data_IF_461738916043
#
_entry.id   IF_461738916043
#
_cell.length_a   1.000
_cell.length_b   1.000
_cell.length_c   1.000
_cell.angle_alpha   90.00
_cell.angle_beta   90.00
_cell.angle_gamma   90.00
#
_symmetry.space_group_name_H-M   'P 1'
#
loop_
_entity.id
_entity.type
_entity.pdbx_description
1 polymer ?
#
# COMPACT_ATOMS: atom_id res chain seq x y z
N UNK A 1 -11.69 -37.02 -3.21
CA UNK A 1 -12.81 -37.24 -4.43
C UNK A 1 -11.86 -38.35 -5.21
N UNK A 2 -12.69 -39.44 -5.15
CA UNK A 2 -12.86 -40.54 -6.40
C UNK A 2 -14.18 -41.04 -6.11
N UNK A 3 -14.22 -42.15 -7.24
CA UNK A 3 -15.69 -42.66 -7.23
C UNK A 3 -15.90 -44.17 -6.03
N UNK A 4 -16.98 -43.57 -5.33
CA UNK A 4 -17.56 -45.13 -4.40
C UNK A 4 -18.03 -45.94 -4.95
N UNK A 5 -18.24 -46.72 -4.07
CA UNK A 5 -19.19 -47.60 -4.26
C UNK A 5 -20.00 -48.18 -3.10
N UNK A 6 -21.50 -48.20 -3.66
CA UNK A 6 -22.48 -48.73 -2.76
C UNK A 6 -23.14 -50.26 -3.00
N UNK A 7 -22.85 -51.04 -1.85
CA UNK A 7 -22.99 -52.67 -2.25
C UNK A 7 -24.50 -52.92 -1.57
N UNK A 8 -25.44 -53.35 -2.12
CA UNK A 8 -26.45 -53.14 -1.18
C UNK A 8 -26.40 -55.11 -1.25
N UNK A 9 -27.02 -55.81 -0.49
CA UNK A 9 -27.00 -56.97 -0.33
C UNK A 9 -27.93 -57.44 0.56
N UNK A 10 -28.87 -58.30 -0.04
CA UNK A 10 -30.28 -59.62 0.70
C UNK A 10 -29.63 -59.91 1.41
N UNK A 11 -30.83 -59.64 2.61
CA UNK A 11 -30.79 -60.66 3.56
C UNK A 11 -32.30 -61.03 4.10
N UNK A 12 -32.17 -62.48 4.94
CA UNK A 12 -33.64 -62.82 4.76
C UNK A 12 -33.76 -63.42 4.01
N UNK A 13 -35.19 -63.26 3.58
CA UNK A 13 -35.51 -64.31 2.06
C UNK A 13 -35.13 -63.29 0.97
N UNK A 14 -34.15 -62.40 1.08
CA UNK A 14 -33.84 -61.63 -0.46
C UNK A 14 -32.90 -62.25 -0.88
N UNK A 15 -32.02 -62.17 -2.02
CA UNK A 15 -30.69 -63.23 -2.23
C UNK A 15 -30.10 -61.67 -3.00
N UNK A 16 -28.82 -62.17 -3.17
CA UNK A 16 -27.57 -61.50 -4.16
C UNK A 16 -27.47 -60.01 -3.78
N UNK A 17 -26.55 -59.12 -4.37
CA UNK A 17 -26.16 -58.22 -3.98
C UNK A 17 -26.19 -56.77 -5.79
N UNK A 18 -26.49 -55.50 -5.09
CA UNK A 18 -26.28 -54.62 -6.08
C UNK A 18 -25.12 -53.87 -5.87
N UNK A 19 -24.19 -53.75 -6.60
CA UNK A 19 -23.66 -52.71 -6.54
C UNK A 19 -23.65 -51.14 -7.45
N UNK A 20 -23.97 -50.46 -6.66
CA UNK A 20 -23.81 -48.63 -7.51
C UNK A 20 -22.95 -47.84 -7.19
N UNK A 21 -22.03 -47.22 -8.26
CA UNK A 21 -20.83 -45.95 -7.99
C UNK A 21 -21.16 -45.20 -8.31
N UNK A 22 -20.98 -44.20 -7.49
CA UNK A 22 -20.62 -42.43 -7.34
C UNK A 22 -19.84 -41.78 -7.00
N UNK A 23 -19.29 -40.76 -7.80
CA UNK A 23 -18.45 -39.51 -7.86
C UNK A 23 -18.52 -39.18 -7.00
N UNK A 24 -17.67 -38.60 -5.65
CA UNK A 24 -17.14 -37.61 -4.76
C UNK A 24 -16.88 -36.43 -6.08
N UNK A 25 -17.10 -35.57 -5.94
CA UNK A 25 -16.76 -33.80 -6.70
C UNK A 25 -16.78 -32.84 -5.89
N UNK A 26 -15.75 -32.24 -6.40
CA UNK A 26 -15.35 -30.60 -5.52
C UNK A 26 -17.00 -29.97 -5.45
N UNK A 27 -17.44 -29.24 -4.33
CA UNK A 27 -17.61 -28.38 -3.83
C UNK A 27 -18.47 -27.06 -4.71
N UNK A 28 -20.02 -26.76 -5.23
CA UNK A 28 -19.64 -25.35 -5.93
C UNK A 28 -19.15 -24.21 -5.36
N UNK A 29 -18.37 -23.88 -6.48
CA UNK A 29 -17.75 -22.29 -6.23
C UNK A 29 -18.12 -21.08 -6.12
N UNK A 30 -17.98 -19.97 -4.73
CA UNK A 30 -18.49 -18.64 -5.06
C UNK A 30 -17.72 -17.89 -5.23
N UNK A 31 -17.69 -16.84 -6.09
CA UNK A 31 -17.37 -15.27 -6.16
C UNK A 31 -17.48 -14.59 -4.86
N UNK A 32 -16.01 -14.41 -4.43
CA UNK A 32 -16.56 -13.43 -3.04
C UNK A 32 -16.83 -12.06 -3.77
N UNK A 33 -16.14 -11.62 -4.60
CA UNK A 33 -15.95 -10.20 -4.85
C UNK A 33 -15.04 -10.09 -6.33
N UNK A 34 -15.79 -9.01 -7.14
CA UNK A 34 -15.49 -8.70 -8.48
C UNK A 34 -15.06 -6.81 -8.38
N UNK A 35 -14.26 -6.40 -9.18
CA UNK A 35 -14.00 -5.44 -8.78
C UNK A 35 -13.76 -4.71 -10.51
N UNK A 36 -13.99 -3.66 -10.95
CA UNK A 36 -14.35 -3.22 -12.04
C UNK A 36 -12.59 -2.54 -12.23
N UNK A 37 -12.09 -2.85 -13.42
CA UNK A 37 -10.89 -2.50 -13.82
C UNK A 37 -11.27 -2.09 -15.38
N UNK A 38 -10.23 -1.05 -15.85
CA UNK A 38 -9.93 -0.40 -17.38
C UNK A 38 -9.53 -1.40 -17.91
N UNK A 39 -10.52 -1.94 -18.90
CA UNK A 39 -10.02 -3.43 -20.15
C UNK A 39 -9.76 -4.40 -19.44
N UNK A 40 -10.62 -4.43 -18.36
CA UNK A 40 -10.47 -5.93 -17.20
C UNK A 40 -11.87 -6.00 -16.35
N UNK A 41 -11.27 -6.89 -15.32
CA UNK A 41 -12.07 -6.73 -14.20
C UNK A 41 -11.32 -7.69 -13.15
N UNK A 42 -10.98 -7.59 -11.76
CA UNK A 42 -10.55 -8.38 -10.75
C UNK A 42 -11.80 -9.38 -10.15
N UNK A 43 -11.40 -11.17 -10.17
CA UNK A 43 -12.30 -11.94 -9.61
C UNK A 43 -11.52 -12.43 -8.64
N UNK A 44 -12.01 -13.02 -7.49
CA UNK A 44 -12.18 -13.48 -5.99
C UNK A 44 -13.02 -14.42 -5.40
N UNK A 45 -12.70 -15.86 -5.24
CA UNK A 45 -13.41 -16.76 -4.96
C UNK A 45 -13.24 -17.36 -3.79
N UNK A 46 -13.67 -18.33 -3.20
CA UNK A 46 -13.42 -19.09 -2.18
C UNK A 46 -12.56 -20.00 -2.01
N UNK A 47 -11.30 -20.65 -1.45
CA UNK A 47 -10.66 -21.22 -1.54
C UNK A 47 -10.75 -22.70 -1.13
N UNK A 48 -11.11 -23.38 -1.73
CA UNK A 48 -10.88 -25.15 -1.51
C UNK A 48 -9.73 -25.98 -1.48
N UNK A 49 -9.15 -26.11 0.06
CA UNK A 49 -8.19 -26.34 0.24
C UNK A 49 -7.85 -28.40 -0.69
N UNK A 50 -8.91 -28.56 -0.99
CA UNK A 50 -9.15 -29.71 -1.71
C UNK A 50 -9.10 -29.37 -3.03
N UNK A 51 -9.15 -28.83 -3.55
CA UNK A 51 -9.01 -28.28 -4.44
C UNK A 51 -7.05 -28.69 -5.76
N UNK A 52 -7.71 -29.06 -7.09
CA UNK A 52 -5.80 -28.82 -7.31
C UNK A 52 -5.96 -27.42 -8.39
N UNK A 53 -7.09 -26.75 -8.78
CA UNK A 53 -6.69 -25.73 -9.24
C UNK A 53 -8.52 -25.35 -9.22
N UNK A 54 -8.60 -24.16 -10.39
CA UNK A 54 -9.86 -23.32 -10.55
C UNK A 54 -10.16 -23.27 -12.21
N UNK A 55 -11.12 -23.16 -13.17
CA UNK A 55 -11.63 -22.85 -14.13
C UNK A 55 -12.82 -21.31 -13.65
N UNK A 56 -11.60 -20.72 -14.80
CA UNK A 56 -12.70 -19.32 -14.87
C UNK A 56 -13.40 -19.10 -16.04
N UNK A 57 -14.51 -18.70 -16.23
CA UNK A 57 -15.13 -18.27 -17.46
C UNK A 57 -15.93 -17.22 -17.43
N UNK A 58 -15.60 -16.37 -18.69
CA UNK A 58 -16.23 -15.38 -18.69
C UNK A 58 -16.76 -14.77 -19.88
N UNK A 59 -18.15 -14.01 -20.12
CA UNK A 59 -18.54 -13.69 -21.46
C UNK A 59 -19.08 -12.50 -21.49
N UNK A 60 -19.65 -12.07 -22.64
CA UNK A 60 -20.61 -10.87 -22.65
C UNK A 60 -21.94 -11.20 -22.84
N UNK A 61 -22.13 -12.76 -22.57
CA UNK A 61 -23.76 -13.04 -23.05
C UNK A 61 -23.60 -13.53 -21.79
N UNK A 62 -25.00 -13.41 -20.72
CA UNK A 62 -25.54 -13.79 -20.16
C UNK A 62 -25.74 -14.97 -19.77
N UNK A 63 -26.22 -16.17 -20.77
CA UNK A 63 -26.12 -17.46 -20.93
C UNK A 63 -24.74 -17.99 -20.85
N UNK A 64 -23.64 -17.20 -20.95
CA UNK A 64 -22.36 -18.31 -21.25
C UNK A 64 -21.58 -18.64 -22.79
N UNK A 65 -22.49 -18.06 -23.24
CA UNK A 65 -22.03 -18.49 -24.75
C UNK A 65 -21.00 -18.03 -25.10
N UNK A 66 -20.56 -18.61 -26.26
CA UNK A 66 -18.96 -18.00 -26.53
C UNK A 66 -17.77 -17.86 -25.45
N UNK A 67 -18.15 -17.92 -24.11
CA UNK A 67 -16.75 -17.92 -23.10
C UNK A 67 -15.99 -18.58 -23.21
N UNK A 68 -15.21 -17.07 -23.22
CA UNK A 68 -13.13 -17.46 -23.30
C UNK A 68 -13.23 -18.19 -21.22
N UNK A 69 -12.28 -19.04 -21.26
CA UNK A 69 -12.16 -19.86 -19.93
C UNK A 69 -10.20 -18.90 -19.70
N UNK A 70 -10.32 -19.01 -18.33
CA UNK A 70 -8.72 -19.05 -17.58
C UNK A 70 -8.72 -20.32 -16.84
N UNK A 71 -7.69 -21.75 -16.81
CA UNK A 71 -7.69 -22.84 -16.52
C UNK A 71 -6.32 -22.18 -15.64
N UNK A 72 -6.51 -22.49 -14.47
CA UNK A 72 -5.12 -22.46 -12.96
C UNK A 72 -5.07 -23.84 -12.22
N UNK A 73 -3.67 -24.16 -12.47
CA UNK A 73 -2.91 -25.39 -12.20
C UNK A 73 -3.05 -25.43 -10.71
N UNK A 74 -3.11 -24.43 -9.64
CA UNK A 74 -2.56 -24.26 -8.56
C UNK A 74 -4.08 -23.95 -7.38
N UNK A 75 -4.15 -24.47 -6.34
CA UNK A 75 -5.17 -23.68 -5.48
C UNK A 75 -5.18 -22.70 -4.85
N UNK A 76 -3.85 -21.81 -5.13
CA UNK A 76 -3.67 -20.82 -4.94
C UNK A 76 -2.81 -20.04 -6.12
N UNK A 77 -3.34 -18.81 -6.38
CA UNK A 77 -4.21 -17.61 -5.52
C UNK A 77 -5.50 -18.68 -5.60
N UNK A 78 -6.40 -17.56 -5.13
CA UNK A 78 -7.58 -17.79 -5.33
C UNK A 78 -8.52 -16.73 -5.60
N UNK A 79 -7.92 -16.14 -6.68
CA UNK A 79 -8.16 -14.89 -7.26
C UNK A 79 -7.23 -14.48 -8.33
N UNK A 80 -7.89 -13.68 -9.85
CA UNK A 80 -7.11 -13.15 -10.82
C UNK A 80 -7.59 -12.07 -11.29
N UNK A 81 -6.70 -11.27 -12.01
CA UNK A 81 -7.42 -10.36 -12.70
C UNK A 81 -7.08 -10.66 -14.29
N UNK A 82 -8.51 -10.70 -14.93
CA UNK A 82 -8.75 -10.87 -16.53
C UNK A 82 -8.61 -9.47 -16.78
N UNK A 83 -7.84 -9.48 -17.83
CA UNK A 83 -7.21 -8.31 -19.00
C UNK A 83 -7.05 -8.60 -19.88
N UNK A 84 -7.20 -7.05 -21.38
CA UNK A 84 -7.11 -7.07 -22.51
C UNK A 84 -8.62 -7.52 -22.82
N UNK A 85 -9.54 -7.13 -21.84
CA UNK A 85 -11.11 -6.80 -22.72
C UNK A 85 -11.72 -5.55 -23.49
N UNK A 86 -12.95 -5.43 -23.89
CA UNK A 86 -13.39 -4.40 -23.91
C UNK A 86 -13.88 -3.51 -22.90
N UNK A 87 -13.51 -2.09 -23.34
CA UNK A 87 -13.80 -0.91 -22.13
C UNK A 87 -15.40 -0.61 -22.34
N UNK A 88 -15.65 -0.66 -20.89
CA UNK A 88 -17.08 0.21 -20.90
C UNK A 88 -18.33 -1.11 -21.46
N UNK A 89 -17.93 -2.35 -20.87
CA UNK A 89 -18.62 -3.59 -21.56
C UNK A 89 -19.05 -4.80 -20.11
N UNK A 90 -20.53 -5.13 -19.94
CA UNK A 90 -20.56 -5.79 -18.84
C UNK A 90 -20.50 -7.35 -19.53
N UNK A 91 -19.41 -7.69 -18.19
CA UNK A 91 -18.96 -9.45 -18.52
C UNK A 91 -19.92 -10.21 -17.78
N UNK A 92 -19.95 -11.38 -18.08
CA UNK A 92 -20.73 -12.60 -16.90
C UNK A 92 -19.42 -13.62 -16.36
N UNK A 93 -19.19 -13.76 -15.33
CA UNK A 93 -17.90 -14.22 -14.68
C UNK A 93 -19.11 -15.56 -14.37
N UNK A 94 -18.30 -16.62 -13.78
CA UNK A 94 -18.56 -17.81 -13.24
C UNK A 94 -17.14 -18.75 -12.33
N UNK A 95 -16.88 -19.46 -11.80
CA UNK A 95 -15.87 -20.01 -11.43
C UNK A 95 -16.09 -21.39 -11.41
N UNK A 96 -15.62 -22.29 -11.26
CA UNK A 96 -15.69 -23.72 -10.46
C UNK A 96 -14.13 -24.14 -10.10
N UNK A 97 -13.65 -25.10 -9.16
CA UNK A 97 -12.81 -25.74 -8.87
C UNK A 97 -12.88 -27.41 -9.21
N UNK A 98 -11.81 -28.23 -9.54
CA UNK A 98 -11.42 -29.37 -9.78
C UNK A 98 -10.58 -29.40 -9.38
N UNK A 99 -10.86 -30.94 -9.17
CA UNK A 99 -9.22 -31.78 -8.36
C UNK A 99 -8.87 -33.30 -9.28
N UNK A 100 -7.51 -33.26 -9.44
CA UNK A 100 -6.82 -34.41 -10.34
C UNK A 100 -6.67 -35.47 -9.52
N UNK A 101 -7.02 -36.27 -9.46
CA UNK A 101 -6.76 -38.10 -8.54
C UNK A 101 -6.34 -39.07 -9.86
N UNK A 102 -4.91 -39.52 -9.45
CA UNK A 102 -4.09 -40.50 -10.94
C UNK A 102 -4.26 -39.74 -12.26
N UNK A 103 -5.44 -40.24 -12.99
CA UNK A 103 -5.46 -39.64 -14.46
C UNK A 103 -6.56 -39.03 -14.67
N UNK A 104 -7.67 -38.95 -13.69
CA UNK A 104 -8.84 -38.18 -13.72
C UNK A 104 -9.39 -36.90 -13.17
N UNK A 105 -9.62 -36.27 -13.81
CA UNK A 105 -10.39 -34.51 -13.12
C UNK A 105 -11.59 -34.96 -12.81
N UNK A 106 -12.00 -34.76 -12.03
CA UNK A 106 -12.96 -34.26 -11.11
C UNK A 106 -13.53 -32.88 -11.00
N UNK A 107 -14.74 -32.54 -11.92
CA UNK A 107 -14.87 -31.31 -12.00
C UNK A 107 -16.02 -31.05 -10.67
N UNK A 108 -16.31 -29.78 -10.09
CA UNK A 108 -17.26 -28.92 -9.27
C UNK A 108 -18.14 -28.60 -9.91
N UNK A 109 -19.14 -27.97 -9.80
CA UNK A 109 -20.65 -27.82 -10.41
C UNK A 109 -19.74 -25.91 -10.32
N UNK A 110 -19.90 -25.25 -11.15
CA UNK A 110 -20.10 -23.82 -11.66
C UNK A 110 -20.61 -22.93 -10.66
N UNK A 111 -20.02 -21.92 -10.04
CA UNK A 111 -20.38 -20.56 -9.44
C UNK A 111 -21.73 -19.95 -9.92
N UNK A 112 -22.57 -19.34 -8.75
CA UNK A 112 -23.53 -18.55 -9.61
C UNK A 112 -22.84 -17.65 -10.35
N UNK A 113 -23.55 -17.23 -11.97
CA UNK A 113 -23.36 -16.38 -12.63
C UNK A 113 -23.17 -14.96 -12.33
N UNK A 114 -21.98 -14.23 -11.78
CA UNK A 114 -22.29 -12.89 -11.58
C UNK A 114 -21.65 -11.70 -12.38
N UNK A 115 -22.09 -10.54 -12.85
CA UNK A 115 -21.99 -9.44 -13.95
C UNK A 115 -21.07 -8.41 -13.26
N UNK A 116 -19.92 -8.03 -13.87
CA UNK A 116 -19.49 -7.15 -13.68
C UNK A 116 -19.41 -5.97 -15.17
N UNK A 117 -19.04 -4.52 -15.14
CA UNK A 117 -18.81 -4.09 -16.13
C UNK A 117 -17.53 -3.19 -15.93
N UNK A 118 -16.58 -3.77 -17.15
CA UNK A 118 -15.37 -2.82 -17.36
C UNK A 118 -15.24 -1.52 -17.40
N UNK A 119 -14.51 -0.89 -16.65
CA UNK A 119 -14.38 0.60 -16.77
C UNK A 119 -14.24 1.40 -18.38
N UNK A 120 -14.87 2.75 -18.28
CA UNK A 120 -14.75 3.43 -19.62
C UNK A 120 -13.18 3.87 -19.45
N UNK A 121 -13.19 4.58 -18.95
CA UNK A 121 -11.33 5.59 -18.59
C UNK A 121 -10.54 4.87 -18.12
N UNK A 122 -9.15 4.86 -18.55
CA UNK A 122 -7.89 4.42 -17.67
C UNK A 122 -7.45 5.67 -16.84
N UNK A 123 -7.81 5.69 -15.60
CA UNK A 123 -7.40 6.34 -14.53
C UNK A 123 -5.79 7.35 -14.30
N UNK A 124 -4.96 5.96 -14.70
CA UNK A 124 -3.83 6.04 -15.03
C UNK A 124 -3.23 7.54 -16.32
N UNK A 125 -4.17 7.42 -16.98
CA UNK A 125 -4.11 9.20 -17.61
C UNK A 125 -4.00 10.14 -16.69
N UNK A 126 -4.89 10.04 -16.18
CA UNK A 126 -5.31 11.80 -15.33
C UNK A 126 -3.84 11.65 -14.80
N UNK A 127 -3.59 13.87 -14.22
CA UNK A 127 -2.81 14.37 -13.58
C UNK A 127 -2.96 13.77 -12.67
N UNK A 128 -2.00 13.88 -11.62
CA UNK A 128 -2.35 14.14 -9.77
C UNK A 128 -1.10 14.97 -9.82
N UNK A 129 -1.95 16.10 -8.41
CA UNK A 129 -1.05 17.45 -7.87
C UNK A 129 -1.38 17.12 -6.27
N UNK A 130 -0.76 18.30 -5.66
CA UNK A 130 -1.09 18.08 -4.38
C UNK A 130 -0.02 17.17 -3.18
N UNK A 131 0.69 16.79 -4.22
CA UNK A 131 1.73 15.38 -3.07
C UNK A 131 2.51 16.31 -2.45
N UNK A 132 3.14 16.20 -1.28
CA UNK A 132 4.17 16.87 -1.05
C UNK A 132 5.11 16.63 0.41
N UNK A 133 5.96 16.95 0.69
CA UNK A 133 6.79 16.16 2.00
C UNK A 133 5.97 16.93 3.01
N UNK A 134 5.92 15.96 4.23
CA UNK A 134 5.35 16.41 5.37
C UNK A 134 6.24 16.04 6.76
N UNK A 135 5.77 16.41 7.59
CA UNK A 135 6.35 16.59 9.08
C UNK A 135 5.93 15.74 9.85
N UNK A 136 6.28 14.60 9.95
CA UNK A 136 6.07 13.78 11.07
C UNK A 136 5.13 14.44 12.39
N UNK A 137 3.85 13.88 12.71
CA UNK A 137 2.93 14.16 13.68
C UNK A 137 2.77 13.07 14.59
N UNK A 138 3.11 11.88 14.76
CA UNK A 138 2.68 10.65 15.46
C UNK A 138 1.29 9.99 15.06
N UNK A 139 0.82 10.54 13.71
CA UNK A 139 -0.50 9.95 13.44
C UNK A 139 -0.17 9.57 11.99
N UNK A 140 -1.34 9.10 11.74
CA UNK A 140 -1.50 8.84 10.08
C UNK A 140 -1.31 10.09 9.13
N UNK A 141 -0.64 10.61 8.11
CA UNK A 141 -0.48 11.16 7.11
C UNK A 141 -1.38 11.37 6.07
N UNK A 142 -2.36 12.45 5.77
CA UNK A 142 -2.71 12.01 4.28
C UNK A 142 -2.25 13.40 3.31
N UNK A 143 -2.45 13.03 2.22
CA UNK A 143 -2.13 14.28 1.21
C UNK A 143 -3.66 15.03 0.69
N UNK A 144 -3.14 16.05 0.59
CA UNK A 144 -4.35 16.97 0.05
C UNK A 144 -4.11 16.96 -1.77
N UNK A 145 -4.36 16.05 -2.42
CA UNK A 145 -4.88 15.65 -3.71
C UNK A 145 -5.56 16.12 -4.96
N UNK A 146 -5.46 16.54 -5.77
CA UNK A 146 -6.19 16.86 -7.06
C UNK A 146 -5.91 15.71 -7.80
N UNK A 147 -6.93 14.86 -8.49
CA UNK A 147 -6.92 13.93 -9.75
C UNK A 147 -7.62 14.85 -10.54
N UNK A 148 -6.63 14.81 -11.99
CA UNK A 148 -7.85 16.07 -13.27
C UNK A 148 -7.36 14.27 -13.92
N UNK A 149 -8.51 14.49 -14.94
CA UNK A 149 -8.68 13.48 -16.21
C UNK A 149 -9.08 14.68 -16.96
N UNK A 150 -8.35 14.77 -18.35
CA UNK A 150 -8.36 15.50 -19.43
C UNK A 150 -9.29 16.89 -19.05
N UNK A 151 -8.14 17.50 -18.29
CA UNK A 151 -8.41 18.85 -17.63
C UNK A 151 -9.66 18.82 -16.35
N UNK A 152 -10.80 17.61 -16.51
CA UNK A 152 -11.60 17.85 -15.71
C UNK A 152 -11.29 17.14 -14.38
N UNK A 153 -11.49 18.08 -13.12
CA UNK A 153 -11.21 17.57 -11.87
C UNK A 153 -12.19 16.11 -11.42
N UNK A 154 -11.71 15.21 -10.85
CA UNK A 154 -12.59 13.82 -10.76
C UNK A 154 -12.65 14.13 -9.08
N UNK A 155 -13.84 13.64 -8.66
CA UNK A 155 -14.30 13.54 -7.06
C UNK A 155 -14.15 12.08 -6.70
N UNK A 156 -13.26 12.41 -5.35
CA UNK A 156 -12.65 11.23 -4.33
C UNK A 156 -14.47 10.52 -3.75
N UNK A 157 -14.23 9.58 -3.79
CA UNK A 157 -15.75 9.00 -3.48
C UNK A 157 -16.45 8.18 -4.54
N UNK A 158 -16.36 8.40 -5.77
CA UNK A 158 -17.15 8.68 -6.44
C UNK A 158 -16.63 8.30 -8.03
N UNK A 159 -15.49 9.15 -8.43
CA UNK A 159 -14.69 8.44 -9.27
C UNK A 159 -13.06 8.04 -8.85
N UNK A 160 -12.67 8.12 -8.02
CA UNK A 160 -11.71 7.63 -7.71
C UNK A 160 -11.54 7.16 -5.73
N UNK A 161 -10.98 6.12 -4.88
CA UNK A 161 -10.17 6.37 -4.03
C UNK A 161 -9.38 6.30 -3.63
N UNK A 162 -9.04 6.48 -2.39
CA UNK A 162 -7.20 6.90 -2.06
C UNK A 162 -7.30 5.46 -0.70
N UNK A 163 -6.15 5.04 -0.82
CA UNK A 163 -5.58 4.59 0.25
C UNK A 163 -3.97 4.62 0.57
N UNK A 164 -3.25 4.79 1.70
CA UNK A 164 -2.50 5.30 2.25
C UNK A 164 -1.54 4.20 2.44
N UNK A 165 -0.32 3.53 2.79
CA UNK A 165 0.53 2.58 3.32
C UNK A 165 1.89 3.40 3.63
N UNK A 166 2.43 3.04 4.64
CA UNK A 166 3.76 3.53 5.70
C UNK A 166 3.83 5.09 5.81
N UNK A 167 2.59 5.21 5.98
CA UNK A 167 2.36 7.21 6.27
C UNK A 167 2.08 7.69 7.92
N UNK A 168 2.54 6.42 8.92
CA UNK A 168 2.59 6.96 9.79
C UNK A 168 4.17 6.57 10.91
N UNK A 169 5.16 6.75 9.68
CA UNK A 169 6.70 6.72 10.28
C UNK A 169 7.34 7.63 9.28
N UNK A 170 8.09 7.73 9.78
CA UNK A 170 9.70 8.93 9.26
C UNK A 170 10.26 7.95 7.90
N UNK A 171 9.93 8.92 6.48
CA UNK A 171 10.36 7.85 6.08
C UNK A 171 9.63 7.87 4.40
N UNK A 172 9.48 6.91 3.14
CA UNK A 172 8.67 6.70 1.89
C UNK A 172 7.65 6.41 2.64
N UNK A 173 6.74 7.31 2.49
CA UNK A 173 5.29 6.55 2.31
C UNK A 173 4.34 6.35 0.73
N UNK A 174 3.43 5.61 1.00
CA UNK A 174 2.55 5.71 -0.40
C UNK A 174 1.44 6.37 -0.42
N UNK A 175 0.64 7.32 -1.66
CA UNK A 175 -0.35 7.20 -1.66
C UNK A 175 -1.12 6.58 -2.75
N UNK A 176 -2.00 5.42 -2.80
CA UNK A 176 -2.58 4.97 -3.97
C UNK A 176 -3.92 5.22 -4.50
N UNK A 177 -4.18 5.56 -5.29
CA UNK A 177 -5.10 6.08 -5.85
C UNK A 177 -5.66 5.54 -7.01
N UNK A 178 -7.11 4.51 -6.62
CA UNK A 178 -7.71 3.49 -7.32
C UNK A 178 -9.00 4.61 -8.08
N UNK A 179 -8.93 4.18 -9.33
CA UNK A 179 -10.11 4.27 -9.88
C UNK A 179 -11.59 3.58 -9.71
N UNK A 180 -12.43 4.22 -9.97
CA UNK A 180 -13.94 4.10 -9.54
C UNK A 180 -15.26 4.57 -10.16
N UNK A 181 -15.78 3.29 -10.23
CA UNK A 181 -17.38 3.73 -11.51
C UNK A 181 -16.43 3.72 -12.98
N UNK A 182 -16.70 4.65 -13.59
CA UNK A 182 -16.41 4.91 -15.24
C UNK A 182 -14.73 4.98 -15.17
N UNK A 183 -14.02 4.92 -14.00
CA UNK A 183 -12.12 5.19 -14.37
C UNK A 183 -12.05 3.68 -13.48
N UNK A 184 -10.95 3.56 -14.25
CA UNK A 184 -10.39 1.89 -13.84
C UNK A 184 -9.04 1.98 -14.15
N UNK A 185 -8.25 1.43 -13.50
CA UNK A 185 -6.90 1.30 -13.06
C UNK A 185 -6.17 1.85 -11.65
N UNK A 186 -4.97 1.80 -11.81
CA UNK A 186 -4.13 2.36 -10.24
C UNK A 186 -3.62 3.45 -10.51
N UNK A 187 -3.06 4.03 -9.78
CA UNK A 187 -1.93 5.32 -9.52
C UNK A 187 -1.49 5.20 -8.58
N UNK A 188 0.26 5.31 -8.68
CA UNK A 188 1.01 4.89 -7.22
C UNK A 188 1.93 5.94 -7.00
N UNK A 189 1.79 6.72 -5.97
CA UNK A 189 3.10 7.91 -5.74
C UNK A 189 3.71 7.86 -4.55
N UNK A 190 4.84 8.27 -4.12
CA UNK A 190 5.73 8.10 -3.45
C UNK A 190 5.31 9.33 -3.14
N UNK A 191 5.51 9.50 -1.09
CA UNK A 191 6.04 11.21 -0.55
C UNK A 191 6.61 11.18 0.48
N UNK A 192 7.35 11.46 1.06
CA UNK A 192 8.38 12.16 2.33
C UNK A 192 7.91 11.95 3.62
N UNK A 193 7.97 11.51 4.63
CA UNK A 193 7.40 11.69 6.30
C UNK A 193 8.77 12.27 6.56
N UNK A 194 9.24 13.60 7.20
CA UNK A 194 10.45 14.00 7.34
C UNK A 194 10.69 14.40 8.78
N UNK A 195 11.02 14.19 10.05
CA UNK A 195 11.04 14.50 11.18
C UNK A 195 10.30 15.97 11.59
N UNK A 196 9.71 15.83 12.55
CA UNK A 196 9.09 17.35 13.02
C UNK A 196 10.22 18.42 13.25
N UNK A 197 10.24 19.80 13.32
CA UNK A 197 10.54 20.94 13.21
C UNK A 197 11.29 21.06 14.43
N UNK A 198 13.10 21.49 14.62
CA UNK A 198 12.89 21.47 15.89
C UNK A 198 12.99 23.20 16.26
N UNK A 199 13.13 22.97 18.06
CA UNK A 199 13.22 24.61 18.50
C UNK A 199 14.50 24.39 19.26
N UNK A 200 14.99 25.61 19.41
CA UNK A 200 15.95 25.84 20.09
C UNK A 200 14.83 26.30 21.40
N UNK A 201 15.37 25.84 22.59
CA UNK A 201 15.04 26.21 23.63
C UNK A 201 15.16 27.44 24.98
N UNK A 202 16.91 26.80 24.77
CA UNK A 202 17.82 27.76 25.57
C UNK A 202 19.45 27.98 24.65
N UNK A 203 19.68 29.16 24.92
CA UNK A 203 20.75 29.48 24.01
C UNK A 203 21.33 30.28 24.48
N UNK A 204 22.75 30.42 25.65
CA UNK A 204 23.43 31.13 26.38
C UNK A 204 24.78 31.06 26.03
N UNK A 205 25.58 32.41 26.35
CA UNK A 205 26.83 32.84 25.65
C UNK A 205 27.87 32.11 27.28
N UNK A 206 28.81 31.61 26.76
CA UNK A 206 29.91 31.36 27.36
C UNK A 206 31.05 31.75 27.08
N UNK A 207 32.82 31.56 27.58
CA UNK A 207 33.73 32.31 27.41
C UNK A 207 34.53 31.71 26.11
N UNK A 208 34.30 31.92 25.12
CA UNK A 208 34.59 31.08 23.44
C UNK A 208 34.06 30.28 23.35
N UNK A 209 32.56 30.07 23.83
CA UNK A 209 31.66 29.42 23.89
C UNK A 209 30.43 29.79 23.64
N UNK A 210 29.35 28.85 23.76
CA UNK A 210 28.04 28.97 23.75
C UNK A 210 27.24 27.67 23.68
N UNK A 211 26.44 27.67 25.20
CA UNK A 211 25.39 26.56 25.03
C UNK A 211 24.02 26.32 24.50
N UNK A 212 23.95 25.68 23.90
CA UNK A 212 22.54 25.48 23.03
C UNK A 212 21.48 24.13 23.50
N UNK A 213 20.61 24.18 23.66
CA UNK A 213 19.59 23.35 24.38
C UNK A 213 18.12 23.08 23.48
N UNK A 214 17.71 22.32 22.54
CA UNK A 214 16.78 22.08 22.02
C UNK A 214 15.90 20.96 22.38
N UNK A 215 14.42 21.03 22.37
CA UNK A 215 13.24 19.87 22.64
C UNK A 215 13.84 18.56 21.69
N UNK A 216 13.76 17.49 22.88
CA UNK A 216 14.01 15.92 22.84
C UNK A 216 12.81 15.59 21.61
N UNK A 217 13.11 15.43 20.51
CA UNK A 217 12.50 14.35 19.82
C UNK A 217 12.41 12.38 20.12
N UNK A 218 11.22 11.88 20.49
CA UNK A 218 11.35 9.93 20.38
C UNK A 218 11.74 9.68 19.32
N UNK A 219 11.25 10.29 17.94
CA UNK A 219 11.63 9.85 17.09
C UNK A 219 12.71 9.78 16.15
N UNK A 220 13.62 10.80 16.78
CA UNK A 220 14.52 11.14 16.02
C UNK A 220 16.30 10.02 16.03
N UNK A 221 16.76 9.59 15.56
CA UNK A 221 18.04 8.94 15.57
C UNK A 221 19.42 9.94 16.63
N UNK A 222 18.73 11.54 16.34
CA UNK A 222 20.10 12.51 16.36
C UNK A 222 19.64 13.71 15.60
N UNK A 223 20.60 14.88 16.17
CA UNK A 223 20.26 16.09 15.79
C UNK A 223 21.57 16.63 15.07
N UNK A 224 21.21 17.83 14.18
CA UNK A 224 22.62 18.81 13.40
C UNK A 224 22.51 20.36 14.59
N UNK A 225 23.38 20.26 14.87
CA UNK A 225 23.46 22.34 14.88
C UNK A 225 24.19 22.54 14.17
N UNK A 226 24.07 23.72 13.30
CA UNK A 226 24.45 24.28 12.27
C UNK A 226 24.85 26.04 13.19
N UNK A 227 25.96 26.46 13.04
CA UNK A 227 26.17 27.83 13.46
C UNK A 227 27.21 28.67 12.66
N UNK A 228 26.92 29.58 12.51
CA UNK A 228 28.21 30.66 11.51
C UNK A 228 27.69 31.91 12.07
N UNK A 229 28.77 32.70 11.81
CA UNK A 229 29.04 34.38 12.14
C UNK A 229 28.27 35.32 11.26
N UNK A 230 27.19 34.75 10.18
CA UNK A 230 26.30 35.53 9.80
C UNK A 230 24.92 34.89 9.38
N UNK A 231 23.90 35.51 9.64
CA UNK A 231 22.52 35.07 9.17
C UNK A 231 21.89 34.22 8.41
N UNK A 232 22.96 34.09 7.17
CA UNK A 232 22.36 33.62 5.86
C UNK A 232 23.47 32.13 6.39
N UNK A 233 24.23 32.23 7.32
CA UNK A 233 24.89 30.46 7.17
C UNK A 233 25.70 29.89 6.30
N UNK A 234 26.08 31.11 5.73
CA UNK A 234 27.47 31.09 4.36
C UNK A 234 28.77 30.45 5.65
N UNK A 235 29.37 29.67 4.54
CA UNK A 235 30.12 28.93 5.32
C UNK A 235 30.21 28.24 6.73
N UNK A 236 28.88 28.03 6.98
CA UNK A 236 28.35 27.46 8.30
C UNK A 236 28.91 26.27 8.88
N UNK A 237 29.60 26.07 10.05
CA UNK A 237 29.99 25.16 10.95
C UNK A 237 28.86 23.86 11.35
N UNK A 238 29.00 22.45 11.66
CA UNK A 238 28.22 21.67 12.06
C UNK A 238 28.38 20.40 12.61
N UNK A 239 27.91 20.44 13.40
CA UNK A 239 28.02 19.81 14.67
C UNK A 239 26.65 18.55 14.76
N UNK A 240 27.05 17.18 14.86
CA UNK A 240 26.31 16.25 14.76
C UNK A 240 26.35 15.27 16.13
N UNK A 241 25.14 15.54 16.56
CA UNK A 241 24.87 14.34 17.76
C UNK A 241 24.20 12.99 17.70
N UNK A 242 24.83 11.92 17.52
CA UNK A 242 24.46 10.81 16.89
C UNK A 242 23.43 10.15 18.30
N UNK A 243 23.02 10.78 19.23
CA UNK A 243 22.17 10.19 20.20
C UNK A 243 20.97 10.85 20.39
N UNK A 244 19.48 10.17 20.32
CA UNK A 244 18.36 10.90 20.56
C UNK A 244 17.90 11.76 22.15
N UNK A 245 18.88 11.04 22.86
CA UNK A 245 18.84 11.25 24.09
C UNK A 245 19.75 12.58 25.01
N UNK A 246 20.58 13.24 23.51
CA UNK A 246 21.14 14.46 24.14
C UNK A 246 20.51 15.65 23.05
N UNK A 247 19.65 16.38 24.38
CA UNK A 247 18.95 17.05 23.86
C UNK A 247 19.66 18.81 24.29
N UNK A 248 21.34 18.51 24.41
CA UNK A 248 21.95 19.76 24.35
C UNK A 248 23.50 19.89 24.41
N UNK A 249 23.95 21.15 24.33
CA UNK A 249 25.90 20.57 24.13
C UNK A 249 25.96 22.48 24.62
N UNK A 250 27.59 21.92 24.69
CA UNK A 250 28.37 23.19 24.46
C UNK A 250 29.45 23.04 23.29
N UNK A 251 29.28 24.16 22.32
CA UNK A 251 29.77 24.65 21.35
C UNK A 251 31.44 25.37 21.72
N UNK A 252 32.60 24.99 21.41
CA UNK A 252 33.20 25.56 22.49
C UNK A 252 34.80 26.03 21.20
N UNK A 253 36.01 26.31 21.90
CA UNK A 253 36.87 26.55 20.65
C UNK A 253 36.45 27.81 19.91
N UNK A 254 35.75 28.73 20.18
CA UNK A 254 35.16 29.71 19.63
C UNK A 254 35.75 30.85 19.40
N UNK A 255 35.86 32.14 18.83
CA UNK A 255 36.51 33.40 18.27
C UNK A 255 35.61 34.06 19.96
N UNK A 256 36.08 34.73 21.20
CA UNK A 256 35.67 35.24 22.33
C UNK A 256 35.07 36.84 21.20
N UNK A 257 34.20 37.55 22.13
CA UNK A 257 33.33 38.58 21.52
C UNK A 257 32.70 39.03 20.07
N UNK A 258 32.24 37.56 19.35
CA UNK A 258 31.86 37.31 18.48
C UNK A 258 30.22 36.90 18.62
N UNK A 259 29.56 37.46 17.77
CA UNK A 259 27.70 37.01 17.17
C UNK A 259 28.15 35.52 16.42
N UNK A 260 27.40 35.06 16.76
CA UNK A 260 27.18 33.47 16.23
C UNK A 260 25.48 33.49 15.94
N UNK A 261 24.98 33.07 15.17
CA UNK A 261 23.72 32.54 14.64
C UNK A 261 23.63 30.77 14.55
N UNK A 262 22.55 30.61 15.46
CA UNK A 262 22.48 28.77 15.78
C UNK A 262 21.02 28.58 15.45
N UNK A 263 20.80 27.12 14.64
CA UNK A 263 19.87 26.73 14.45
C UNK A 263 20.21 24.81 14.51
N UNK A 264 18.76 24.24 14.93
CA UNK A 264 19.02 22.82 14.91
C UNK A 264 18.01 22.02 14.19
N UNK A 265 18.12 20.96 14.10
CA UNK A 265 17.27 20.12 13.05
C UNK A 265 17.16 18.15 13.70
N UNK A 266 16.55 17.87 14.14
CA UNK A 266 16.63 16.58 14.08
C UNK A 266 16.52 15.54 12.32
N UNK A 267 17.40 14.23 12.82
CA UNK A 267 17.27 13.55 11.75
C UNK A 267 17.06 12.05 12.00
N UNK A 268 16.69 11.30 11.32
CA UNK A 268 16.08 9.90 11.55
C UNK A 268 16.73 9.19 10.53
N UNK A 269 17.35 7.89 10.89
CA UNK A 269 17.66 7.31 10.30
C UNK A 269 16.48 5.99 9.40
N UNK A 270 16.59 5.42 8.63
CA UNK A 270 15.34 4.47 8.36
C UNK A 270 16.18 3.45 7.12
N UNK A 271 16.66 2.43 7.85
CA UNK A 271 17.34 1.21 6.50
C UNK A 271 18.21 2.19 6.02
N UNK A 272 19.52 2.63 6.85
CA UNK A 272 20.11 3.37 5.87
C UNK A 272 20.32 4.48 5.25
N UNK A 273 19.21 5.08 4.85
CA UNK A 273 18.42 6.41 4.62
C UNK A 273 18.33 7.61 5.88
N UNK A 274 19.05 8.62 5.94
CA UNK A 274 19.00 9.79 6.72
C UNK A 274 17.93 10.39 6.31
N UNK A 275 16.85 10.63 6.87
CA UNK A 275 15.63 11.82 6.62
C UNK A 275 15.60 13.25 7.44
N UNK A 276 15.89 14.03 7.06
CA UNK A 276 15.83 15.58 7.97
C UNK A 276 14.64 16.20 8.30
N UNK A 277 14.62 16.78 9.41
CA UNK A 277 13.42 17.76 9.78
C UNK A 277 13.69 18.65 9.40
N UNK A 278 12.88 20.12 9.04
CA UNK A 278 13.13 21.09 8.92
C UNK A 278 14.15 21.66 10.10
N UNK A 279 15.28 22.75 9.51
CA UNK A 279 15.79 23.66 10.61
C UNK A 279 14.93 24.75 11.72
N UNK A 280 15.27 24.57 12.72
CA UNK A 280 14.84 25.33 13.70
C UNK A 280 14.73 26.79 13.34
N UNK A 281 13.94 27.69 14.03
CA UNK A 281 14.12 29.14 13.62
C UNK A 281 15.47 29.68 14.14
N UNK A 282 16.67 30.33 13.39
CA UNK A 282 17.52 30.81 14.13
C UNK A 282 17.58 31.97 15.61
N UNK A 283 18.55 31.48 16.23
CA UNK A 283 18.67 32.36 17.34
C UNK A 283 20.32 32.77 17.52
N UNK A 284 20.18 34.27 17.70
CA UNK A 284 21.96 34.54 17.66
C UNK A 284 22.41 34.38 19.00
N UNK A 285 23.81 34.35 19.79
CA UNK A 285 24.34 34.57 20.77
C UNK A 285 26.09 35.35 20.11
N UNK A 286 26.15 36.16 21.42
CA UNK A 286 27.41 37.13 21.07
C UNK A 286 28.54 35.83 22.14
N UNK A 287 29.60 35.12 21.95
CA UNK A 287 30.60 34.33 23.07
C UNK A 287 31.04 35.64 23.73
N UNK A 288 31.14 35.16 25.22
CA UNK A 288 32.27 36.37 26.12
C UNK A 288 33.57 36.07 25.70
N UNK A 289 34.43 36.55 26.27
CA UNK A 289 36.34 36.92 26.02
C UNK A 289 36.63 35.67 26.34
#
# INVERSE_FOLDING_TARGET
YKRQNITISGMGNYYGSYTAGFDIIPAKQTIQKLETRYKGFFVDWAQKGSATGYDIQYSTSANMSGAASKHLTANKPDNLTISGLTADKTYYVRVRSYTNVESKTYYGPWSDIKSIKTAKYDITKASVSGISTKAYTGKAITQNITVKYNGTALKNGTDYTTSYSNNKKIGKAIVKITGKGKYGGIITKNFTINPAKQEIQKLTSKSKAFFVDWAQKGSATGYEIQYATNSKFTNAKKVTIKNNKTDKTTISKLSGNKKYYVRVRSYTTVNGTKYYGAWSVSKSVTTKK
#
